data_IF_428592367448
#
_entry.id   IF_428592367448
#
_cell.length_a   1.000
_cell.length_b   1.000
_cell.length_c   1.000
_cell.angle_alpha   90.00
_cell.angle_beta   90.00
_cell.angle_gamma   90.00
#
_symmetry.space_group_name_H-M   'P 1'
#
loop_
_entity.id
_entity.type
_entity.pdbx_description
1 polymer ?
#
# COMPACT_ATOMS: atom_id res chain seq x y z
N UNK A 1 0.06 13.18 -0.70
CA UNK A 1 -1.34 14.38 -0.18
C UNK A 1 -1.95 12.53 0.98
N UNK A 2 -1.66 13.87 2.31
CA UNK A 2 -2.71 12.83 3.44
C UNK A 2 -4.14 12.47 3.39
N UNK A 3 -4.44 11.47 3.34
CA UNK A 3 -6.08 10.97 3.76
C UNK A 3 -6.33 10.50 2.24
N UNK A 4 -5.79 10.43 1.44
CA UNK A 4 -6.29 9.91 -0.10
C UNK A 4 -6.27 8.36 0.13
N UNK A 5 -7.54 8.10 -0.92
CA UNK A 5 -7.94 6.88 -1.32
C UNK A 5 -7.65 6.40 -2.47
N UNK A 6 -7.71 5.10 -2.87
CA UNK A 6 -7.08 4.51 -3.77
C UNK A 6 -8.14 5.16 -5.11
N UNK A 7 -9.29 5.42 -5.50
CA UNK A 7 -9.68 5.75 -6.27
C UNK A 7 -9.45 7.68 -6.45
N UNK A 8 -9.13 8.39 -5.73
CA UNK A 8 -8.37 9.47 -5.92
C UNK A 8 -7.07 9.39 -5.91
N UNK A 9 -6.23 8.48 -6.15
CA UNK A 9 -5.20 8.18 -6.78
C UNK A 9 -4.68 7.79 -7.56
N UNK A 10 -5.91 7.01 -8.31
CA UNK A 10 -5.65 6.22 -9.81
C UNK A 10 -6.69 7.67 -10.44
N UNK A 11 -7.33 8.89 -9.90
CA UNK A 11 -7.81 9.92 -10.90
C UNK A 11 -6.40 10.94 -11.35
N UNK A 12 -5.60 10.72 -10.40
CA UNK A 12 -4.88 12.01 -10.25
C UNK A 12 -3.38 11.00 -10.91
N UNK A 13 -3.47 9.84 -11.36
CA UNK A 13 -2.58 9.35 -11.70
C UNK A 13 -1.54 9.15 -12.96
N UNK A 14 -2.59 9.77 -13.62
CA UNK A 14 -2.30 10.04 -15.15
C UNK A 14 -0.50 11.33 -14.64
N UNK A 15 -1.47 12.57 -13.98
CA UNK A 15 -0.63 13.95 -13.98
C UNK A 15 0.76 13.12 -13.10
N UNK A 16 0.27 12.64 -12.11
CA UNK A 16 1.34 12.04 -10.99
C UNK A 16 2.57 11.31 -10.77
N UNK A 17 2.33 10.53 -11.96
CA UNK A 17 3.13 9.12 -12.15
C UNK A 17 3.44 9.33 -13.97
N UNK A 18 2.34 8.85 -14.85
CA UNK A 18 2.44 8.94 -16.02
C UNK A 18 3.76 9.85 -16.51
N UNK A 19 3.19 10.82 -16.61
CA UNK A 19 3.61 12.17 -17.23
C UNK A 19 4.96 12.54 -16.84
N UNK A 20 4.92 12.06 -16.06
CA UNK A 20 6.52 12.28 -14.93
C UNK A 20 7.75 11.43 -16.03
N UNK A 21 7.41 9.62 -16.54
CA UNK A 21 7.75 9.11 -16.90
C UNK A 21 9.23 8.72 -15.96
N UNK A 22 8.93 8.35 -14.99
CA UNK A 22 9.39 7.41 -13.80
C UNK A 22 9.67 6.34 -14.31
N UNK A 23 11.14 5.28 -13.99
CA UNK A 23 11.56 4.07 -14.14
C UNK A 23 10.65 2.88 -13.45
N UNK A 24 10.59 3.75 -12.27
CA UNK A 24 9.42 2.49 -11.29
C UNK A 24 8.91 3.52 -10.40
N UNK A 25 7.44 3.12 -10.56
CA UNK A 25 6.36 3.03 -8.86
C UNK A 25 6.15 2.39 -8.23
N UNK A 26 6.57 2.62 -7.01
CA UNK A 26 5.76 2.11 -5.52
C UNK A 26 4.60 2.62 -5.54
N UNK A 27 3.75 1.52 -4.89
CA UNK A 27 2.19 1.94 -4.86
C UNK A 27 1.62 1.38 -3.13
N UNK A 28 1.63 2.10 -2.15
CA UNK A 28 1.50 1.67 -0.75
C UNK A 28 0.11 2.93 -0.89
N UNK A 29 -1.37 1.58 -0.47
CA UNK A 29 -2.47 2.58 -0.99
C UNK A 29 -3.63 1.41 -0.25
N UNK A 30 -4.39 1.66 0.22
CA UNK A 30 -5.49 0.99 0.88
C UNK A 30 -6.26 0.94 1.88
N UNK A 31 -5.08 1.52 3.02
CA UNK A 31 -5.73 2.16 4.17
C UNK A 31 -6.50 3.09 4.55
N UNK A 32 -7.03 4.16 3.75
CA UNK A 32 -7.58 4.96 3.89
C UNK A 32 -8.80 4.24 3.51
N UNK A 33 -9.18 3.59 2.47
CA UNK A 33 -10.27 3.52 1.94
C UNK A 33 -11.00 2.26 2.84
N UNK A 34 -10.47 1.52 3.72
CA UNK A 34 -10.77 1.16 4.97
C UNK A 34 -11.00 1.76 6.21
N UNK A 35 -10.53 2.40 6.05
CA UNK A 35 -10.64 3.57 7.27
C UNK A 35 -12.22 3.92 6.58
N UNK A 36 -12.95 4.10 5.17
CA UNK A 36 -13.94 5.05 4.70
C UNK A 36 -13.82 6.42 4.55
N UNK A 37 -12.64 6.96 4.60
CA UNK A 37 -12.13 8.63 4.01
C UNK A 37 -13.21 8.94 3.34
N UNK A 38 -13.53 8.27 2.14
CA UNK A 38 -14.36 8.56 0.85
C UNK A 38 -15.55 8.14 1.04
N UNK A 39 -16.39 7.87 1.88
CA UNK A 39 -17.20 6.21 2.09
C UNK A 39 -16.67 5.60 2.13
N UNK A 40 -18.09 4.45 2.27
CA UNK A 40 -17.96 3.23 1.92
C UNK A 40 -17.11 2.25 1.21
N UNK A 41 -16.26 1.62 1.25
CA UNK A 41 -15.41 0.43 -0.13
C UNK A 41 -15.49 -0.34 0.72
N UNK A 42 -15.40 -1.47 -0.67
CA UNK A 42 -15.35 -3.03 -0.02
C UNK A 42 -13.56 -3.40 -0.80
N UNK A 43 -13.06 -4.37 -0.35
CA UNK A 43 -12.06 -4.59 -0.37
C UNK A 43 -11.62 -4.74 -2.36
N UNK A 44 -12.85 -5.65 -2.80
CA UNK A 44 -12.64 -5.81 -4.18
C UNK A 44 -12.74 -4.53 -4.91
N UNK A 45 -13.60 -3.37 -4.48
CA UNK A 45 -13.23 -1.72 -5.14
C UNK A 45 -11.40 -1.35 -4.71
N UNK A 46 -11.27 -1.53 -3.93
CA UNK A 46 -9.64 -1.43 -3.49
C UNK A 46 -8.71 -2.36 -4.51
N UNK A 47 -9.23 -2.93 -4.94
CA UNK A 47 -7.79 -4.19 -5.46
C UNK A 47 -8.25 -3.90 -7.08
N UNK A 48 -9.81 -3.48 -7.07
CA UNK A 48 -9.76 -2.93 -8.84
C UNK A 48 -8.86 -1.43 -9.02
N UNK A 49 -8.68 -0.66 -7.94
CA UNK A 49 -7.65 0.99 -8.12
C UNK A 49 -6.99 0.23 -8.28
N UNK A 50 -6.38 -0.76 -7.39
CA UNK A 50 -5.09 -1.27 -6.99
C UNK A 50 -4.34 -1.65 -9.03
N UNK A 51 -4.92 -2.68 -8.95
CA UNK A 51 -4.97 -3.04 -10.57
C UNK A 51 -5.15 -2.36 -11.46
N UNK A 52 -5.91 -1.13 -11.51
CA UNK A 52 -5.76 0.07 -12.65
C UNK A 52 -4.59 0.92 -12.37
N UNK A 53 -4.22 0.89 -11.74
CA UNK A 53 -2.94 1.92 -11.63
C UNK A 53 -1.53 1.60 -11.59
N UNK A 54 -1.73 0.04 -11.82
CA UNK A 54 -0.35 -0.71 -11.83
C UNK A 54 -0.39 -1.00 -13.55
N UNK A 55 -2.10 -1.51 -13.94
CA UNK A 55 -2.03 -1.73 -15.41
C UNK A 55 -1.34 -0.34 -16.00
N UNK A 56 -1.97 1.05 -15.38
CA UNK A 56 -1.20 1.90 -16.47
C UNK A 56 -0.33 2.02 -16.17
N UNK A 57 0.93 2.03 -15.38
CA UNK A 57 2.10 1.84 -14.73
C UNK A 57 2.97 1.35 -16.26
N UNK A 58 1.99 -0.37 -16.08
CA UNK A 58 2.53 -1.38 -16.86
C UNK A 58 2.76 -0.63 -18.61
N UNK A 59 1.78 -0.12 -18.83
CA UNK A 59 1.03 0.13 -20.17
C UNK A 59 1.91 1.36 -20.43
N UNK A 60 2.49 1.83 -19.70
CA UNK A 60 3.76 2.94 -20.00
C UNK A 60 5.21 3.22 -19.46
N UNK A 61 5.51 0.89 -19.99
CA UNK A 61 6.40 1.15 -18.94
C UNK A 61 7.41 1.18 -18.00
N UNK A 62 6.51 1.51 -17.22
CA UNK A 62 6.72 1.95 -15.78
C UNK A 62 6.98 0.62 -15.17
N UNK A 63 7.86 0.41 -14.25
CA UNK A 63 8.24 -0.95 -13.45
C UNK A 63 7.19 -0.93 -12.52
N UNK A 64 6.99 -1.80 -11.54
CA UNK A 64 5.40 -1.41 -10.80
C UNK A 64 6.12 -2.18 -9.29
N UNK A 65 6.19 -1.36 -8.44
CA UNK A 65 6.51 -2.10 -7.31
C UNK A 65 5.17 -1.83 -6.55
N UNK A 66 4.55 -3.21 -5.53
CA UNK A 66 3.10 -3.14 -5.11
C UNK A 66 3.45 -3.34 -3.66
N UNK A 67 3.23 -2.94 -2.71
CA UNK A 67 3.62 -2.88 -1.36
C UNK A 67 2.10 -3.25 -0.80
N UNK A 68 2.70 -4.48 0.21
CA UNK A 68 1.11 -4.69 1.51
C UNK A 68 0.79 -3.15 2.22
N UNK A 69 -0.11 -3.05 2.38
CA UNK A 69 -0.78 -2.41 3.60
C UNK A 69 -0.48 -2.48 4.54
N UNK A 70 0.33 -1.52 5.53
CA UNK A 70 1.15 -1.47 6.50
C UNK A 70 -0.12 -1.98 7.50
N UNK A 71 0.17 -2.45 8.80
CA UNK A 71 -0.77 -3.34 9.63
C UNK A 71 -1.43 -2.17 10.71
N UNK A 72 -2.15 -2.29 10.95
CA UNK A 72 -3.19 -1.62 12.11
C UNK A 72 -4.26 -2.27 12.70
N UNK A 73 -4.43 -2.35 13.92
CA UNK A 73 -5.01 -2.83 14.85
C UNK A 73 -6.30 -2.47 14.70
N UNK A 74 -6.71 -1.25 14.58
CA UNK A 74 -7.79 -0.21 14.61
C UNK A 74 -7.70 1.26 14.30
N UNK A 75 -8.30 2.01 13.86
CA UNK A 75 -8.57 3.92 13.25
C UNK A 75 -8.63 4.57 14.82
N UNK A 76 -8.03 4.68 15.13
CA UNK A 76 -8.12 6.05 16.47
C UNK A 76 -8.74 6.90 16.35
N UNK A 77 -9.19 7.62 14.80
CA UNK A 77 -10.14 8.17 14.32
C UNK A 77 -11.41 7.39 13.74
N UNK A 78 -11.40 6.35 13.89
CA UNK A 78 -12.56 5.54 13.08
C UNK A 78 -12.44 4.20 13.13
N UNK A 79 -13.32 3.71 14.90
CA UNK A 79 -13.23 2.61 15.53
C UNK A 79 -14.04 1.81 14.76
N UNK A 80 -13.56 0.50 14.63
CA UNK A 80 -14.46 -0.77 14.41
C UNK A 80 -14.39 -0.63 12.68
N UNK A 81 -13.65 -0.48 12.03
CA UNK A 81 -13.44 -0.37 10.67
C UNK A 81 -13.03 -1.83 10.28
N UNK A 82 -12.86 -2.53 11.40
CA UNK A 82 -11.46 -4.04 11.30
C UNK A 82 -10.56 -4.01 10.49
N UNK A 83 -9.81 -2.99 10.17
CA UNK A 83 -8.14 -3.01 10.04
C UNK A 83 -7.05 -4.27 9.80
N UNK A 84 -7.23 -4.98 11.07
CA UNK A 84 -6.54 -5.98 11.49
C UNK A 84 -7.16 -7.47 10.99
N UNK A 85 -8.38 -7.35 10.19
CA UNK A 85 -9.13 -8.72 9.62
C UNK A 85 -8.67 -8.12 7.86
N UNK A 86 -8.98 -7.21 7.57
CA UNK A 86 -9.32 -6.53 6.45
C UNK A 86 -7.89 -6.40 5.50
N UNK A 87 -6.97 -5.99 6.00
CA UNK A 87 -5.48 -5.46 5.81
C UNK A 87 -5.09 -6.66 5.02
N UNK A 88 -4.53 -7.84 6.17
CA UNK A 88 -4.34 -9.27 5.82
C UNK A 88 -4.94 -9.99 4.71
N UNK A 89 -6.56 -9.57 4.08
CA UNK A 89 -7.20 -10.25 3.59
C UNK A 89 -7.06 -9.88 2.00
N UNK A 90 -6.80 -8.16 1.94
CA UNK A 90 -6.31 -7.53 0.49
C UNK A 90 -4.43 -7.80 0.28
N UNK A 91 -3.77 -7.92 1.46
CA UNK A 91 -2.27 -8.15 1.45
C UNK A 91 -2.15 -9.50 0.65
N UNK A 92 -2.86 -10.59 1.02
CA UNK A 92 -3.05 -11.56 0.08
C UNK A 92 -3.24 -11.53 -0.74
N UNK A 93 -4.54 -11.25 -1.59
CA UNK A 93 -4.89 -10.47 -2.58
C UNK A 93 -3.46 -9.37 -3.75
N UNK A 94 -3.21 -8.49 -2.68
CA UNK A 94 -2.09 -7.87 -3.46
C UNK A 94 -1.18 -8.77 -4.29
N UNK A 95 -0.42 -9.20 -3.29
CA UNK A 95 0.61 -10.68 -3.48
C UNK A 95 0.28 -11.50 -4.36
N UNK A 96 -0.59 -12.01 -4.28
CA UNK A 96 -1.01 -12.83 -5.78
C UNK A 96 -1.10 -11.82 -7.29
N UNK A 97 -1.80 -11.05 -6.89
CA UNK A 97 -1.80 -10.18 -8.10
C UNK A 97 -1.08 -9.81 -8.63
N UNK A 98 0.57 -9.21 -7.43
CA UNK A 98 1.70 -9.23 -8.22
C UNK A 98 2.14 -10.59 -8.54
N UNK A 99 2.60 -11.39 -8.06
CA UNK A 99 3.13 -12.70 -8.54
C UNK A 99 2.30 -12.93 -10.06
N UNK A 100 1.26 -13.02 -10.15
CA UNK A 100 0.23 -13.15 -11.81
C UNK A 100 0.77 -12.20 -12.66
N UNK A 101 1.15 -11.21 -12.22
CA UNK A 101 1.44 -9.76 -13.67
C UNK A 101 2.82 -9.58 -13.69
N UNK A 102 3.97 -10.48 -12.69
CA UNK A 102 5.49 -10.02 -12.79
C UNK A 102 5.55 -8.98 -12.08
N UNK A 103 5.21 -8.23 -11.15
CA UNK A 103 5.28 -7.15 -10.70
C UNK A 103 6.08 -7.48 -8.86
N UNK A 104 6.65 -7.00 -8.58
CA UNK A 104 7.40 -6.62 -7.64
C UNK A 104 6.45 -6.50 -6.08
N UNK A 105 6.42 -7.71 -5.41
CA UNK A 105 5.95 -7.48 -4.00
C UNK A 105 6.95 -7.21 -2.99
N UNK A 106 6.57 -6.32 -2.18
CA UNK A 106 6.80 -5.69 -1.19
C UNK A 106 5.91 -5.65 -0.06
N UNK A 107 7.15 -6.95 1.21
CA UNK A 107 5.83 -7.09 2.24
C UNK A 107 6.37 -6.20 3.21
N UNK A 108 5.73 -4.96 3.19
CA UNK A 108 6.11 -4.20 4.86
C UNK A 108 5.47 -5.05 6.04
N UNK A 109 4.53 -5.70 5.58
CA UNK A 109 2.97 -5.42 6.91
C UNK A 109 3.84 -6.95 7.81
N UNK A 110 4.49 -7.95 7.10
CA UNK A 110 5.34 -9.49 7.68
C UNK A 110 6.52 -8.42 8.58
N UNK A 111 6.76 -7.65 8.13
CA UNK A 111 8.20 -6.73 8.80
C UNK A 111 7.37 -6.01 9.94
N UNK A 112 6.52 -5.72 10.46
CA UNK A 112 6.22 -5.03 11.19
C UNK A 112 5.21 -5.26 11.63
N UNK A 113 4.15 -6.03 11.29
CA UNK A 113 2.73 -6.46 12.16
C UNK A 113 3.48 -7.01 13.59
N UNK A 114 2.64 -6.66 14.84
CA UNK A 114 2.15 -7.51 15.71
C UNK A 114 1.92 -9.02 15.36
N UNK A 115 1.47 -9.37 16.41
CA UNK A 115 0.55 -10.65 16.84
C UNK A 115 -0.70 -10.77 16.43
N UNK A 116 -1.23 -9.30 16.70
CA UNK A 116 -2.68 -8.73 16.77
C UNK A 116 -3.11 -8.46 15.08
N UNK A 117 -2.20 -8.35 14.54
CA UNK A 117 -2.21 -7.79 12.75
C UNK A 117 -2.07 -5.72 13.20
N UNK A 118 -1.15 -5.65 14.37
CA UNK A 118 -1.58 -4.03 14.57
C UNK A 118 -0.24 -3.64 14.55
N UNK A 119 0.26 -2.07 13.94
CA UNK A 119 1.73 -1.46 14.36
C UNK A 119 1.70 -1.47 15.64
N UNK A 120 2.76 -1.73 16.16
CA UNK A 120 3.15 -1.84 17.18
C UNK A 120 3.77 -0.64 17.91
N UNK A 121 3.50 -0.33 19.19
CA UNK A 121 3.91 1.32 20.13
C UNK A 121 4.87 1.51 19.75
N UNK A 122 6.03 0.90 19.56
CA UNK A 122 7.47 1.38 18.94
C UNK A 122 7.80 2.04 17.99
N UNK A 123 7.10 1.20 16.74
CA UNK A 123 6.87 1.83 15.57
C UNK A 123 5.94 2.82 15.12
N UNK A 124 4.51 3.24 16.07
CA UNK A 124 3.78 4.10 15.77
C UNK A 124 3.27 4.92 16.98
N UNK A 125 2.94 5.98 16.70
CA UNK A 125 2.50 6.52 18.25
C UNK A 125 1.00 6.45 18.15
N UNK A 126 0.29 6.24 16.94
CA UNK A 126 -1.06 5.86 17.20
C UNK A 126 -1.65 4.67 16.12
N UNK A 127 -1.12 4.33 16.40
CA UNK A 127 -1.04 2.34 16.04
C UNK A 127 -1.11 2.21 14.07
N UNK A 128 -0.98 3.67 13.35
CA UNK A 128 -1.22 3.48 12.08
C UNK A 128 -0.18 4.44 11.45
N UNK A 129 0.17 5.29 11.65
CA UNK A 129 1.64 5.80 11.13
C UNK A 129 3.15 5.47 11.67
N UNK A 130 3.90 5.26 10.52
CA UNK A 130 5.08 4.69 11.32
C UNK A 130 5.93 6.16 12.00
N UNK A 131 6.70 5.87 12.64
CA UNK A 131 7.55 6.62 13.43
C UNK A 131 8.87 6.39 12.85
N UNK A 132 9.76 7.29 13.32
CA UNK A 132 11.20 7.16 12.93
C UNK A 132 11.82 5.67 12.73
N UNK A 133 11.52 5.02 13.87
CA UNK A 133 11.84 3.51 13.89
C UNK A 133 11.09 2.90 12.82
N UNK A 134 9.91 3.14 12.59
CA UNK A 134 9.18 2.51 11.66
C UNK A 134 9.78 2.32 10.02
N UNK A 135 10.30 3.74 9.77
CA UNK A 135 10.85 4.03 8.95
C UNK A 135 12.24 3.84 8.12
N UNK A 136 12.99 3.37 9.63
CA UNK A 136 14.01 2.49 9.39
C UNK A 136 13.59 1.40 9.12
N UNK A 137 12.51 0.41 9.41
CA UNK A 137 12.44 -0.65 8.72
C UNK A 137 12.13 -0.72 7.74
N UNK A 138 11.58 0.34 6.74
CA UNK A 138 10.57 0.31 5.40
C UNK A 138 11.91 0.66 4.53
N UNK A 139 13.00 1.77 5.05
CA UNK A 139 13.78 2.19 4.00
C UNK A 139 14.55 1.67 3.14
N UNK A 140 15.19 0.28 3.95
CA UNK A 140 15.92 -0.58 3.18
C UNK A 140 15.68 -1.84 2.71
N UNK A 141 13.98 -2.15 2.57
CA UNK A 141 13.32 -2.81 1.88
C UNK A 141 12.81 -2.40 0.80
N UNK A 142 12.38 -0.71 0.82
CA UNK A 142 12.23 -0.16 -0.64
C UNK A 142 13.20 -0.12 -1.57
N UNK A 143 14.20 0.32 -0.84
CA UNK A 143 15.93 0.53 -1.64
C UNK A 143 16.00 -0.84 -2.28
N UNK A 144 16.03 -2.31 -1.49
CA UNK A 144 16.58 -3.42 -2.15
C UNK A 144 15.38 -3.48 -3.62
N UNK A 145 13.91 -3.42 -3.64
CA UNK A 145 12.80 -3.50 -4.11
C UNK A 145 13.61 -2.60 -5.37
N UNK A 146 13.51 -1.33 -5.19
CA UNK A 146 13.80 -0.11 -6.57
C UNK A 146 14.92 -0.99 -6.97
N UNK A 147 16.38 -1.32 -6.66
CA UNK A 147 17.30 -1.72 -7.09
C UNK A 147 17.46 -3.50 -8.02
N UNK A 148 16.22 -3.83 -7.66
CA UNK A 148 15.71 -4.94 -7.94
C UNK A 148 15.17 -4.91 -9.26
N UNK A 149 14.07 -3.73 -9.11
CA UNK A 149 13.16 -3.05 -10.41
C UNK A 149 14.21 -2.82 -11.54
N UNK A 150 15.11 -1.89 -11.01
CA UNK A 150 15.79 -1.34 -12.20
C UNK A 150 17.20 -2.35 -12.71
N UNK A 151 17.04 -3.37 -12.50
CA UNK A 151 18.08 -4.26 -13.36
C UNK A 151 17.25 -4.83 -14.64
#
# INVERSE_FOLDING_TARGET
ISGQTTPQMLIRFRQDVIDLQPKVVVILAGTNDIAGNTGPSTLEMIEDNLASMAQLAKANGIKVILCSVLPAFDYPWRPGMEPNVKIPELNKWIKAYAEKNKFIYLDYFSAMADDRNGLPADLSKDGVHPNKKGYEIMQPMVEKAIAKALK
#
